data_IF_533012880421
#
_entry.id   IF_533012880421
#
_cell.length_a   1.000
_cell.length_b   1.000
_cell.length_c   1.000
_cell.angle_alpha   90.00
_cell.angle_beta   90.00
_cell.angle_gamma   90.00
#
_symmetry.space_group_name_H-M   'P 1'
#
loop_
_entity.id
_entity.type
_entity.pdbx_description
1 polymer ?
#
# COMPACT_ATOMS: atom_id res chain seq x y z
N UNK A 1 27.52 30.68 1.96
CA UNK A 1 28.02 29.44 2.43
C UNK A 1 27.49 28.21 3.04
N UNK A 2 27.20 28.68 4.75
CA UNK A 2 26.63 28.13 5.20
C UNK A 2 24.89 27.87 5.46
N UNK A 3 24.46 28.83 5.04
CA UNK A 3 22.63 28.47 4.98
C UNK A 3 22.68 27.26 4.06
N UNK A 4 23.34 27.42 2.88
CA UNK A 4 23.00 26.16 1.71
C UNK A 4 23.50 24.80 2.50
N UNK A 5 24.60 25.16 3.15
CA UNK A 5 24.67 23.93 4.27
C UNK A 5 24.24 23.02 5.11
N UNK A 6 23.48 24.38 5.83
CA UNK A 6 22.56 23.94 6.41
C UNK A 6 21.02 23.44 6.11
N UNK A 7 20.62 23.65 4.88
CA UNK A 7 19.83 23.48 4.27
C UNK A 7 19.75 21.63 3.66
N UNK A 8 21.10 21.64 3.29
CA UNK A 8 21.67 20.09 2.53
C UNK A 8 21.79 19.27 3.75
N UNK A 9 22.07 19.69 5.27
CA UNK A 9 22.33 18.69 6.51
C UNK A 9 20.72 18.76 6.51
N UNK A 10 19.81 19.42 7.13
CA UNK A 10 18.27 19.08 6.76
C UNK A 10 17.56 18.07 6.50
N UNK A 11 17.39 17.96 5.16
CA UNK A 11 17.54 16.95 3.95
C UNK A 11 18.24 15.84 4.10
N UNK A 12 19.14 15.90 4.07
CA UNK A 12 20.39 14.66 4.16
C UNK A 12 20.05 13.24 5.53
N UNK A 13 19.82 14.04 6.81
CA UNK A 13 19.70 13.29 8.28
C UNK A 13 18.44 12.50 7.46
N UNK A 14 17.07 13.11 6.96
CA UNK A 14 16.41 12.04 6.70
C UNK A 14 16.60 11.09 6.12
N UNK A 15 16.87 11.22 4.80
CA UNK A 15 17.47 10.43 3.47
C UNK A 15 18.31 8.91 4.32
N UNK A 16 19.19 9.15 5.43
CA UNK A 16 20.27 8.12 5.77
C UNK A 16 19.26 7.63 6.79
N UNK A 17 18.13 8.23 7.54
CA UNK A 17 17.89 7.41 8.79
C UNK A 17 16.94 6.67 7.89
N UNK A 18 16.16 7.00 6.79
CA UNK A 18 15.02 6.01 5.75
C UNK A 18 15.91 5.01 5.03
N UNK A 19 17.05 5.14 4.79
CA UNK A 19 18.50 4.08 4.05
C UNK A 19 18.53 2.95 5.64
N UNK A 20 18.79 3.48 6.89
CA UNK A 20 19.21 2.73 7.59
C UNK A 20 18.23 1.61 7.76
N UNK A 21 16.57 2.35 7.91
CA UNK A 21 15.46 1.77 7.91
C UNK A 21 15.17 0.44 6.67
N UNK A 22 15.88 0.76 5.99
CA UNK A 22 15.66 -0.08 5.06
C UNK A 22 16.57 -0.99 4.62
N UNK A 23 17.97 -1.13 5.16
CA UNK A 23 18.75 -1.88 5.83
C UNK A 23 18.16 -3.02 6.82
N UNK A 24 17.68 -2.37 7.60
CA UNK A 24 17.66 -2.76 9.19
C UNK A 24 16.60 -3.67 8.56
N UNK A 25 15.14 -3.30 7.75
CA UNK A 25 13.69 -3.98 7.06
C UNK A 25 14.46 -4.88 6.51
N UNK A 26 15.06 -4.92 5.02
CA UNK A 26 15.49 -5.96 4.67
C UNK A 26 16.11 -7.27 5.65
N UNK A 27 17.11 -7.33 6.38
CA UNK A 27 17.94 -7.86 7.26
C UNK A 27 16.75 -8.37 8.75
N UNK A 28 15.86 -7.85 8.73
CA UNK A 28 14.92 -7.98 9.57
C UNK A 28 14.20 -9.89 8.98
N UNK A 29 14.20 -10.44 9.79
CA UNK A 29 13.14 -11.94 9.80
C UNK A 29 12.18 -11.84 9.75
N UNK A 30 10.90 -12.33 9.25
CA UNK A 30 9.66 -12.29 9.29
C UNK A 30 9.29 -13.53 10.21
N UNK A 31 9.78 -14.35 10.54
CA UNK A 31 9.56 -15.74 11.63
C UNK A 31 9.03 -16.31 10.73
N UNK A 32 8.27 -16.45 9.44
CA UNK A 32 7.82 -17.26 8.32
C UNK A 32 8.51 -18.14 7.53
N UNK A 33 10.34 -17.72 7.54
CA UNK A 33 11.13 -18.44 6.44
C UNK A 33 10.82 -19.54 6.58
N UNK A 34 11.14 -20.70 7.56
CA UNK A 34 10.33 -21.86 7.61
C UNK A 34 9.11 -22.55 6.94
N UNK A 35 8.13 -21.53 7.23
CA UNK A 35 6.70 -22.07 6.26
C UNK A 35 6.62 -21.80 4.76
N UNK A 36 7.55 -22.65 3.82
CA UNK A 36 7.62 -22.94 2.80
C UNK A 36 7.05 -23.89 1.92
N UNK A 37 5.81 -23.49 1.10
CA UNK A 37 5.51 -24.59 0.56
C UNK A 37 6.46 -25.43 -0.59
N UNK A 38 6.25 -26.38 -1.15
CA UNK A 38 7.27 -27.54 -1.50
C UNK A 38 8.74 -27.39 -0.64
N UNK A 39 8.92 -27.64 0.60
CA UNK A 39 9.78 -27.85 0.47
C UNK A 39 11.22 -28.53 0.11
N UNK A 40 10.47 -29.92 0.00
CA UNK A 40 11.85 -31.00 -1.13
C UNK A 40 11.07 -30.64 -2.19
N UNK A 41 11.28 -29.41 -3.10
CA UNK A 41 11.28 -29.01 -4.47
C UNK A 41 11.76 -27.92 -4.75
N UNK A 42 12.34 -28.37 -6.09
CA UNK A 42 13.27 -27.05 -6.81
C UNK A 42 11.65 -26.23 -7.43
N UNK A 43 11.64 -24.93 -7.12
CA UNK A 43 11.17 -23.89 -7.85
C UNK A 43 11.55 -22.81 -8.85
N UNK A 44 11.52 -23.49 -9.66
CA UNK A 44 12.23 -22.76 -10.82
C UNK A 44 11.98 -22.52 -12.04
N UNK A 45 12.17 -22.00 -13.02
CA UNK A 45 11.74 -21.27 -14.46
C UNK A 45 11.43 -22.24 -15.61
N UNK A 46 10.64 -22.96 -16.44
CA UNK A 46 10.95 -23.46 -17.48
C UNK A 46 10.31 -23.08 -18.93
N UNK A 47 11.11 -23.61 -19.81
CA UNK A 47 10.67 -23.26 -21.27
C UNK A 47 9.60 -23.55 -21.82
N UNK A 48 8.41 -23.88 -21.88
CA UNK A 48 7.38 -24.89 -22.79
C UNK A 48 7.77 -25.28 -24.30
N UNK A 49 7.60 -26.72 -24.13
CA UNK A 49 8.59 -26.67 -25.72
C UNK A 49 7.16 -27.05 -26.59
N UNK A 50 6.52 -28.22 -25.99
CA UNK A 50 5.44 -28.35 -26.22
C UNK A 50 3.83 -28.96 -25.16
N UNK A 51 2.81 -28.47 -25.87
CA UNK A 51 1.76 -28.61 -24.80
C UNK A 51 0.69 -29.21 -25.30
N UNK A 52 0.04 -30.50 -24.98
CA UNK A 52 -1.01 -31.36 -25.64
C UNK A 52 -2.63 -31.35 -24.53
N UNK A 53 -3.19 -31.22 -25.36
CA UNK A 53 -4.67 -30.42 -24.58
C UNK A 53 -5.74 -31.75 -24.41
N UNK A 54 -5.24 -32.76 -25.03
CA UNK A 54 -6.60 -34.22 -25.38
C UNK A 54 -6.90 -34.65 -23.76
N UNK A 55 -6.31 -34.30 -22.61
CA UNK A 55 -7.26 -34.39 -21.66
C UNK A 55 -8.06 -33.51 -20.99
N UNK A 56 -7.84 -32.20 -22.12
CA UNK A 56 -8.45 -31.45 -21.24
C UNK A 56 -10.30 -31.63 -21.72
N UNK A 57 -10.62 -31.10 -20.68
CA UNK A 57 -12.18 -31.15 -21.12
C UNK A 57 -13.11 -29.58 -20.93
N UNK A 58 -13.55 -29.47 -22.06
CA UNK A 58 -13.90 -27.66 -22.13
C UNK A 58 -15.65 -27.68 -22.38
N UNK A 59 -16.24 -27.26 -21.22
CA UNK A 59 -17.59 -27.00 -20.96
C UNK A 59 -18.34 -26.48 -22.08
N UNK A 60 -17.24 -25.16 -22.61
CA UNK A 60 -17.50 -24.14 -23.26
C UNK A 60 -17.69 -22.55 -22.19
N UNK A 61 -18.03 -22.96 -20.81
CA UNK A 61 -17.38 -22.05 -19.47
C UNK A 61 -16.17 -21.98 -19.05
N UNK A 62 -15.54 -23.35 -18.78
CA UNK A 62 -15.01 -23.63 -17.83
C UNK A 62 -14.39 -24.96 -18.34
N UNK A 63 -13.12 -25.48 -17.97
CA UNK A 63 -12.08 -26.59 -18.50
C UNK A 63 -11.50 -26.71 -17.56
N UNK A 64 -11.57 -28.28 -17.47
CA UNK A 64 -10.99 -29.13 -16.41
C UNK A 64 -10.58 -30.34 -16.60
N UNK A 65 -9.21 -31.17 -16.07
CA UNK A 65 -8.53 -32.39 -16.54
C UNK A 65 -7.19 -31.81 -16.76
N UNK A 66 -5.85 -32.40 -17.45
CA UNK A 66 -4.89 -32.11 -16.98
C UNK A 66 -4.48 -31.76 -18.26
N UNK A 67 -3.44 -30.54 -18.22
CA UNK A 67 -3.04 -30.10 -19.81
C UNK A 67 -1.20 -30.83 -19.74
N UNK A 68 -0.88 -31.80 -20.45
CA UNK A 68 0.57 -32.34 -20.46
C UNK A 68 1.10 -31.61 -21.68
N UNK A 69 2.31 -30.71 -20.48
CA UNK A 69 3.28 -29.72 -21.40
C UNK A 69 4.77 -30.59 -21.03
N UNK A 70 5.35 -30.81 -22.32
CA UNK A 70 7.14 -30.76 -22.36
C UNK A 70 7.63 -29.47 -22.40
N UNK A 71 8.42 -29.77 -21.27
CA UNK A 71 9.07 -28.34 -20.54
C UNK A 71 10.63 -28.73 -20.38
N UNK A 72 11.47 -27.08 -20.79
CA UNK A 72 13.20 -27.30 -20.43
C UNK A 72 12.91 -26.42 -19.39
N UNK A 73 13.77 -27.64 -18.20
CA UNK A 73 14.23 -26.30 -17.01
C UNK A 73 14.94 -25.53 -17.39
N UNK A 74 15.06 -24.12 -16.93
CA UNK A 74 15.50 -23.03 -17.29
C UNK A 74 16.93 -22.44 -15.87
N UNK A 75 16.28 -23.24 -14.61
CA UNK A 75 17.05 -22.78 -13.52
C UNK A 75 17.01 -24.23 -12.25
N UNK A 76 17.77 -24.00 -11.60
CA UNK A 76 17.91 -24.77 -10.44
C UNK A 76 19.06 -26.10 -10.67
N UNK A 77 18.68 -26.83 -9.91
CA UNK A 77 19.99 -28.16 -10.09
C UNK A 77 19.73 -29.16 -11.06
N UNK A 78 18.50 -28.91 -12.27
CA UNK A 78 18.37 -29.86 -13.12
C UNK A 78 18.35 -29.23 -14.58
N UNK A 79 18.92 -27.87 -14.18
CA UNK A 79 18.92 -26.77 -15.21
C UNK A 79 19.60 -27.25 -16.45
N UNK A 80 18.61 -26.76 -17.84
CA UNK A 80 18.60 -27.52 -18.94
C UNK A 80 18.14 -29.16 -19.51
N UNK A 81 17.60 -29.81 -18.44
CA UNK A 81 17.11 -30.80 -18.60
C UNK A 81 15.60 -30.87 -19.19
N UNK A 82 14.96 -31.80 -20.29
CA UNK A 82 13.51 -31.56 -20.71
C UNK A 82 12.88 -33.20 -19.99
N UNK A 83 11.67 -32.16 -19.89
CA UNK A 83 10.77 -33.50 -18.95
C UNK A 83 9.47 -33.04 -18.85
N UNK A 84 8.76 -34.04 -18.40
CA UNK A 84 7.42 -33.89 -18.63
C UNK A 84 6.56 -33.14 -17.52
N UNK A 85 5.84 -31.82 -17.74
CA UNK A 85 5.00 -31.38 -16.63
C UNK A 85 3.50 -31.37 -16.56
N UNK A 86 2.95 -31.41 -15.63
CA UNK A 86 1.45 -31.14 -15.81
C UNK A 86 1.25 -30.17 -15.11
N UNK A 87 -0.10 -29.58 -15.99
CA UNK A 87 -0.64 -27.97 -15.68
C UNK A 87 -2.17 -28.64 -15.18
N UNK A 88 -2.57 -28.76 -14.19
CA UNK A 88 -3.87 -29.27 -13.67
C UNK A 88 -5.25 -28.18 -13.54
N UNK A 89 -6.29 -28.29 -14.39
CA UNK A 89 -7.12 -27.20 -14.73
C UNK A 89 -8.32 -27.81 -13.40
N UNK A 90 -8.65 -26.72 -12.68
CA UNK A 90 -9.70 -26.99 -11.55
C UNK A 90 -10.99 -26.99 -12.10
N UNK A 91 -11.41 -26.07 -13.12
CA UNK A 91 -12.72 -25.02 -13.38
C UNK A 91 -12.90 -23.82 -13.08
N UNK A 92 -11.70 -23.46 -12.39
CA UNK A 92 -11.73 -22.14 -12.00
C UNK A 92 -11.06 -21.07 -12.64
N UNK A 93 -11.66 -20.19 -13.42
CA UNK A 93 -11.33 -19.37 -14.19
C UNK A 93 -10.52 -18.05 -13.92
N UNK A 94 -10.50 -18.01 -12.00
CA UNK A 94 -9.12 -17.22 -11.34
C UNK A 94 -7.80 -17.89 -11.32
N UNK A 95 -8.07 -19.00 -11.09
CA UNK A 95 -6.87 -20.24 -10.87
C UNK A 95 -5.98 -20.84 -12.36
N UNK A 96 -7.33 -21.17 -13.10
CA UNK A 96 -6.43 -21.73 -14.71
C UNK A 96 -6.06 -21.22 -15.43
N UNK A 97 -4.76 -21.87 -16.16
CA UNK A 97 -4.35 -21.29 -17.22
C UNK A 97 -3.86 -22.27 -18.20
N UNK A 98 -3.48 -21.78 -19.40
CA UNK A 98 -3.22 -22.42 -20.57
C UNK A 98 -1.85 -22.04 -20.75
N UNK A 99 -1.13 -23.02 -20.93
CA UNK A 99 0.25 -23.09 -22.15
C UNK A 99 0.87 -23.11 -23.36
N UNK A 100 0.90 -22.47 -23.89
CA UNK A 100 1.71 -22.79 -25.34
C UNK A 100 3.12 -23.19 -25.39
N UNK A 101 3.61 -23.36 -26.61
CA UNK A 101 4.88 -23.56 -27.01
C UNK A 101 5.65 -22.05 -26.82
N UNK A 102 6.80 -21.89 -26.27
CA UNK A 102 7.26 -20.75 -26.15
C UNK A 102 7.13 -20.25 -24.75
N UNK A 103 5.78 -20.29 -24.01
CA UNK A 103 5.90 -19.63 -23.24
C UNK A 103 6.77 -20.14 -21.89
N UNK A 104 7.55 -19.10 -20.80
CA UNK A 104 7.85 -19.31 -19.94
C UNK A 104 7.08 -19.69 -18.50
N UNK A 105 7.02 -20.84 -17.77
CA UNK A 105 6.22 -21.22 -16.80
C UNK A 105 7.01 -21.23 -15.43
N UNK A 106 6.43 -21.10 -14.41
CA UNK A 106 7.12 -21.13 -13.14
C UNK A 106 6.39 -22.26 -12.95
N UNK A 107 7.66 -23.22 -12.51
CA UNK A 107 7.42 -24.49 -12.46
C UNK A 107 7.87 -25.16 -10.66
N UNK A 108 7.19 -26.57 -10.52
CA UNK A 108 7.83 -26.86 -9.00
C UNK A 108 7.95 -28.44 -9.39
N UNK A 109 9.16 -28.55 -9.19
CA UNK A 109 10.17 -29.78 -9.51
C UNK A 109 10.19 -30.47 -8.29
N UNK A 110 9.68 -31.41 -8.38
CA UNK A 110 9.77 -32.64 -7.13
C UNK A 110 10.73 -33.75 -7.47
N UNK A 111 11.66 -33.80 -7.08
CA UNK A 111 12.79 -35.07 -7.10
C UNK A 111 12.97 -35.30 -5.70
N UNK A 112 13.05 -37.03 -6.01
CA UNK A 112 13.80 -38.50 -5.13
C UNK A 112 14.98 -38.58 -5.79
N UNK A 113 16.24 -38.80 -5.04
CA UNK A 113 17.63 -39.28 -4.85
C UNK A 113 18.40 -38.82 -6.08
N UNK A 114 17.89 -37.64 -6.47
CA UNK A 114 18.74 -36.84 -7.59
C UNK A 114 17.98 -37.01 -9.07
N UNK A 115 16.96 -37.91 -9.29
CA UNK A 115 16.00 -38.00 -10.24
C UNK A 115 14.58 -36.89 -9.85
N UNK A 116 14.36 -36.39 -11.17
CA UNK A 116 13.16 -35.99 -11.25
C UNK A 116 11.77 -36.74 -11.43
N UNK A 117 10.47 -36.34 -10.15
CA UNK A 117 9.44 -37.67 -10.01
C UNK A 117 8.52 -36.82 -10.64
N UNK A 118 8.10 -35.44 -10.39
CA UNK A 118 7.15 -35.02 -10.81
C UNK A 118 7.39 -33.60 -11.27
N UNK A 119 6.86 -32.75 -11.95
CA UNK A 119 7.29 -31.43 -12.37
C UNK A 119 5.37 -30.85 -12.61
N UNK A 120 5.18 -30.38 -11.60
CA UNK A 120 3.77 -29.07 -11.59
C UNK A 120 4.17 -27.90 -12.25
N UNK A 121 3.51 -27.38 -12.92
CA UNK A 121 2.76 -26.20 -13.76
C UNK A 121 2.00 -25.21 -13.20
N UNK A 122 2.84 -24.22 -11.94
CA UNK A 122 2.06 -23.51 -11.42
C UNK A 122 1.40 -22.37 -12.03
N UNK A 123 1.92 -21.89 -12.47
CA UNK A 123 1.71 -20.18 -13.06
C UNK A 123 2.46 -19.74 -14.52
N UNK A 124 1.95 -19.02 -15.40
CA UNK A 124 2.78 -18.08 -16.26
C UNK A 124 3.68 -17.42 -15.48
N UNK A 125 5.18 -17.28 -15.85
CA UNK A 125 6.50 -16.54 -15.39
C UNK A 125 5.77 -15.39 -15.75
N UNK A 126 6.07 -14.18 -14.92
CA UNK A 126 5.44 -12.60 -14.93
C UNK A 126 6.70 -11.72 -14.34
N UNK A 127 7.90 -12.28 -13.59
CA UNK A 127 8.75 -11.83 -12.92
C UNK A 127 9.77 -10.68 -13.90
N UNK A 128 9.53 -10.88 -15.22
CA UNK A 128 10.52 -10.31 -15.93
C UNK A 128 9.64 -8.78 -16.77
N UNK A 129 8.65 -9.28 -17.16
CA UNK A 129 7.30 -8.44 -17.19
C UNK A 129 6.94 -7.58 -16.32
N UNK A 130 7.06 -7.73 -14.76
CA UNK A 130 6.56 -6.55 -13.98
C UNK A 130 8.15 -5.88 -13.24
N UNK A 131 9.23 -6.41 -13.61
CA UNK A 131 10.78 -5.88 -13.28
C UNK A 131 10.85 -4.80 -14.30
N UNK A 132 10.63 -5.00 -15.99
CA UNK A 132 10.46 -4.41 -16.77
C UNK A 132 9.47 -3.09 -16.50
N UNK A 133 8.03 -3.46 -16.07
CA UNK A 133 7.22 -2.03 -15.57
C UNK A 133 7.64 -1.24 -14.56
N UNK A 134 8.19 -2.37 -13.60
CA UNK A 134 8.54 -1.56 -12.42
C UNK A 134 9.55 -0.56 -12.72
N UNK A 135 10.82 -1.17 -13.55
CA UNK A 135 11.90 -0.09 -14.12
C UNK A 135 11.71 1.04 -14.92
N UNK A 136 10.60 1.13 -15.52
CA UNK A 136 10.35 1.91 -16.63
C UNK A 136 9.83 2.90 -15.55
N UNK A 137 8.43 2.52 -14.52
CA UNK A 137 8.10 3.56 -13.62
C UNK A 137 9.13 4.29 -13.11
N UNK A 138 9.80 3.55 -12.40
CA UNK A 138 11.06 3.67 -11.54
C UNK A 138 12.10 4.86 -12.34
N UNK A 139 12.64 4.59 -13.61
CA UNK A 139 13.32 5.47 -14.22
C UNK A 139 12.20 6.82 -14.39
N UNK A 140 11.13 7.03 -15.24
CA UNK A 140 10.42 7.46 -15.53
C UNK A 140 10.19 8.66 -14.21
N UNK A 141 9.84 8.24 -12.88
CA UNK A 141 9.92 8.77 -11.64
C UNK A 141 11.45 9.85 -11.36
N UNK A 142 12.37 8.93 -11.51
CA UNK A 142 14.02 9.85 -11.36
C UNK A 142 14.03 10.87 -12.51
N UNK A 143 13.63 10.72 -13.52
CA UNK A 143 13.83 11.43 -14.75
C UNK A 143 13.02 12.87 -14.72
N UNK A 144 11.80 12.84 -14.13
CA UNK A 144 11.16 14.07 -14.02
C UNK A 144 11.37 14.76 -12.61
N UNK A 145 11.10 13.87 -11.44
CA UNK A 145 11.29 14.49 -10.59
C UNK A 145 12.65 14.49 -9.50
N UNK A 146 13.84 13.95 -10.12
CA UNK A 146 15.29 13.76 -9.69
C UNK A 146 15.57 13.58 -8.56
N UNK A 147 16.03 14.60 -7.74
CA UNK A 147 16.17 14.29 -6.00
C UNK A 147 14.90 13.83 -5.08
N UNK A 148 13.69 14.37 -5.74
CA UNK A 148 12.38 14.43 -4.79
C UNK A 148 12.01 12.74 -5.26
N UNK A 149 12.04 12.30 -6.65
CA UNK A 149 11.99 11.15 -7.06
C UNK A 149 12.87 9.91 -6.05
N UNK A 150 13.77 10.07 -6.02
CA UNK A 150 14.72 9.17 -5.73
C UNK A 150 14.37 9.36 -3.72
N UNK A 151 14.07 10.16 -2.64
CA UNK A 151 13.36 10.16 -2.06
C UNK A 151 11.94 9.05 -2.18
N UNK A 152 11.31 9.89 -3.22
CA UNK A 152 10.09 8.72 -3.12
C UNK A 152 10.45 7.04 -3.36
N UNK A 153 11.17 6.85 -4.36
CA UNK A 153 11.18 5.72 -4.09
C UNK A 153 11.70 5.26 -3.19
N UNK A 154 12.41 5.58 -1.82
CA UNK A 154 13.09 4.82 -1.34
C UNK A 154 11.72 4.93 0.16
N UNK A 155 10.79 5.93 0.18
CA UNK A 155 10.17 5.74 0.92
C UNK A 155 8.97 4.86 0.74
N UNK A 156 8.85 4.71 -0.91
CA UNK A 156 7.92 3.54 -1.16
C UNK A 156 8.35 2.11 -0.96
N UNK A 157 9.50 1.64 -1.07
CA UNK A 157 10.31 0.69 -0.49
C UNK A 157 10.56 0.17 0.86
N UNK A 158 10.23 1.36 1.36
CA UNK A 158 10.06 1.38 2.88
C UNK A 158 8.88 0.69 3.46
N UNK A 159 8.12 1.20 2.68
CA UNK A 159 6.44 1.17 3.04
C UNK A 159 6.07 0.18 2.43
N UNK A 160 6.79 -0.77 1.40
CA UNK A 160 6.52 -2.26 1.19
C UNK A 160 6.91 -3.17 1.86
N UNK A 161 8.20 -2.75 2.63
CA UNK A 161 8.96 -3.72 3.94
C UNK A 161 8.10 -3.70 5.05
N UNK A 162 7.72 -2.53 5.43
CA UNK A 162 6.97 -2.42 6.97
C UNK A 162 6.11 -3.09 7.09
N UNK A 163 5.33 -3.36 5.55
CA UNK A 163 4.18 -3.79 5.49
C UNK A 163 4.07 -5.50 5.59
N UNK A 164 5.31 -5.92 4.95
CA UNK A 164 5.77 -7.04 4.95
C UNK A 164 6.91 -8.10 5.52
N UNK A 165 7.42 -6.84 6.68
CA UNK A 165 8.15 -7.48 7.38
C UNK A 165 7.94 -7.09 8.98
N UNK A 166 6.98 -6.12 9.09
CA UNK A 166 6.51 -5.63 10.52
C UNK A 166 4.65 -6.17 10.22
N UNK A 167 3.95 -5.25 9.62
CA UNK A 167 2.68 -5.57 9.79
C UNK A 167 2.47 -6.87 9.45
N UNK A 168 2.37 -8.12 8.47
CA UNK A 168 1.78 -9.03 8.34
C UNK A 168 2.13 -10.12 8.92
N UNK A 169 3.53 -9.92 9.73
CA UNK A 169 4.38 -11.04 10.42
C UNK A 169 3.84 -10.68 11.96
N UNK A 170 3.56 -9.42 12.50
CA UNK A 170 2.81 -8.78 13.48
C UNK A 170 1.05 -9.35 13.94
N UNK A 171 0.39 -9.18 12.44
CA UNK A 171 -0.96 -9.76 12.52
C UNK A 171 -0.78 -11.03 12.88
N UNK A 172 0.16 -12.10 11.69
CA UNK A 172 0.02 -13.26 11.95
C UNK A 172 0.03 -14.08 13.53
N UNK A 173 1.51 -13.02 13.68
CA UNK A 173 1.73 -13.35 15.34
C UNK A 173 0.67 -13.05 16.45
N UNK A 174 -0.66 -12.76 16.03
CA UNK A 174 -1.71 -12.17 16.79
C UNK A 174 -1.68 -11.10 17.58
N UNK A 175 -0.77 -9.75 17.20
CA UNK A 175 -0.80 -8.62 17.88
C UNK A 175 -2.04 -8.03 17.42
N UNK A 176 -2.49 -6.87 18.45
CA UNK A 176 -3.99 -6.56 18.43
C UNK A 176 -3.77 -5.63 16.72
N UNK A 177 -4.36 -5.70 15.83
CA UNK A 177 -4.24 -5.37 14.75
C UNK A 177 -4.39 -3.53 14.62
N UNK A 178 -5.23 -3.32 15.46
CA UNK A 178 -5.95 -1.46 15.36
C UNK A 178 -4.71 -1.15 15.83
N UNK A 179 -4.03 -1.33 17.14
CA UNK A 179 -2.72 -1.00 17.56
C UNK A 179 -1.77 -0.54 16.48
N UNK A 180 -1.52 -2.01 16.39
CA UNK A 180 -0.24 -2.03 15.30
C UNK A 180 -0.26 -1.55 14.19
N UNK A 181 -1.26 -1.60 13.35
CA UNK A 181 -1.91 -1.21 11.96
C UNK A 181 -1.44 0.43 12.52
N UNK A 182 -2.00 1.01 13.31
CA UNK A 182 -2.41 2.81 13.65
C UNK A 182 -0.74 3.23 14.05
N UNK A 183 -0.16 2.07 14.96
CA UNK A 183 1.64 2.64 15.00
C UNK A 183 2.33 2.65 14.00
N UNK A 184 1.98 1.50 12.95
CA UNK A 184 2.92 1.70 11.63
C UNK A 184 2.39 2.75 11.01
N UNK A 185 1.40 3.07 11.01
CA UNK A 185 0.98 4.31 9.63
C UNK A 185 1.45 5.29 10.34
N UNK A 186 1.12 5.52 11.73
CA UNK A 186 1.80 7.14 12.21
C UNK A 186 3.50 6.72 12.19
N UNK A 187 4.07 5.99 12.15
CA UNK A 187 5.50 5.58 11.63
C UNK A 187 5.78 6.09 9.77
N UNK A 188 4.75 5.61 9.04
CA UNK A 188 5.17 6.00 7.72
C UNK A 188 4.52 7.16 7.65
N UNK A 189 3.39 7.54 8.21
CA UNK A 189 3.07 9.11 7.80
C UNK A 189 4.16 9.91 8.40
N UNK A 190 4.75 9.76 9.31
CA UNK A 190 6.13 10.83 9.89
C UNK A 190 7.18 10.34 9.17
N UNK A 191 7.64 9.07 8.68
CA UNK A 191 8.70 9.23 7.99
C UNK A 191 8.41 9.64 6.03
N UNK A 192 7.46 9.48 5.53
CA UNK A 192 6.93 10.06 4.31
C UNK A 192 7.21 11.98 4.66
N UNK A 193 6.58 12.45 5.27
CA UNK A 193 6.39 13.85 5.75
C UNK A 193 7.87 14.41 5.84
N UNK A 194 8.96 13.75 6.78
CA UNK A 194 10.25 14.02 7.24
C UNK A 194 11.08 14.04 5.75
N UNK A 195 11.00 12.92 4.70
CA UNK A 195 11.48 12.77 3.80
C UNK A 195 10.81 14.29 2.74
N UNK A 196 9.65 14.31 3.06
CA UNK A 196 9.46 15.69 2.14
C UNK A 196 9.81 17.01 2.54
N UNK A 197 9.86 17.42 3.72
CA UNK A 197 9.78 18.84 4.58
C UNK A 197 11.50 18.51 5.18
N UNK A 198 11.77 17.43 5.86
CA UNK A 198 13.41 17.57 6.16
C UNK A 198 12.68 17.87 7.69
N UNK A 199 13.89 18.18 8.81
CA UNK A 199 13.36 17.98 9.89
C UNK A 199 13.12 19.55 9.90
N UNK A 200 11.64 19.98 9.94
CA UNK A 200 10.97 20.91 10.06
C UNK A 200 9.59 21.29 10.48
N UNK A 201 9.54 22.64 11.28
CA UNK A 201 8.30 22.72 11.71
C UNK A 201 6.96 22.40 10.70
N UNK A 202 7.05 22.37 9.84
CA UNK A 202 5.76 21.63 8.63
C UNK A 202 5.94 19.84 8.64
N UNK A 203 6.65 19.43 9.03
CA UNK A 203 7.23 18.47 9.42
C UNK A 203 6.30 18.10 10.70
N UNK A 204 6.20 19.03 11.69
CA UNK A 204 5.55 18.48 12.85
C UNK A 204 3.85 18.88 12.84
N UNK A 205 3.85 19.85 12.25
CA UNK A 205 2.66 20.40 12.00
C UNK A 205 1.74 19.58 10.91
N UNK A 206 2.03 19.25 10.00
CA UNK A 206 0.97 17.95 9.23
C UNK A 206 1.24 17.40 9.54
N UNK A 207 2.34 16.29 10.01
CA UNK A 207 2.32 14.89 10.90
C UNK A 207 1.00 14.86 11.97
N UNK A 208 1.09 16.19 12.65
CA UNK A 208 0.39 15.94 13.58
C UNK A 208 -1.32 16.37 13.46
N UNK A 209 -1.52 16.90 12.10
CA UNK A 209 -2.63 17.07 12.16
C UNK A 209 -3.06 15.94 10.60
N UNK A 210 -2.34 15.07 10.49
CA UNK A 210 -2.69 13.53 9.59
C UNK A 210 -2.63 12.60 10.85
N UNK A 211 -1.98 12.16 12.01
CA UNK A 211 -1.97 11.63 12.39
C UNK A 211 -3.34 12.04 13.28
N UNK A 212 -4.09 12.80 13.79
CA UNK A 212 -5.67 12.98 14.55
C UNK A 212 -6.67 12.60 13.53
N UNK A 213 -6.13 12.94 12.11
CA UNK A 213 -7.24 12.57 11.19
C UNK A 213 -7.36 10.83 11.62
N UNK A 214 -6.10 10.18 11.21
CA UNK A 214 -6.11 9.11 11.01
C UNK A 214 -7.08 8.30 12.43
N UNK A 215 -6.46 8.77 13.42
CA UNK A 215 -7.32 8.67 15.17
C UNK A 215 -8.71 8.53 14.74
N UNK A 216 -9.49 9.47 14.25
CA UNK A 216 -10.95 9.92 13.90
C UNK A 216 -11.05 8.80 12.97
N UNK A 217 -10.41 8.63 12.16
CA UNK A 217 -10.52 7.12 10.92
C UNK A 217 -10.71 6.08 11.77
N UNK A 218 -9.72 5.74 12.52
CA UNK A 218 -9.68 4.51 13.46
C UNK A 218 -10.96 4.25 14.24
N UNK A 219 -11.41 5.10 15.18
CA UNK A 219 -12.35 5.09 15.76
C UNK A 219 -13.57 5.02 15.58
N UNK A 220 -14.20 5.59 14.19
CA UNK A 220 -15.27 5.87 13.30
C UNK A 220 -15.06 4.44 12.74
N UNK A 221 -13.92 3.54 11.96
CA UNK A 221 -13.74 2.62 11.64
C UNK A 221 -14.45 1.41 12.63
N UNK A 222 -14.07 1.43 13.45
CA UNK A 222 -14.38 0.82 14.87
C UNK A 222 -15.80 -0.05 15.10
N UNK A 223 -16.26 1.45 15.23
CA UNK A 223 -17.46 2.35 15.89
C UNK A 223 -18.75 1.44 14.58
N UNK A 224 -18.19 2.33 13.28
CA UNK A 224 -19.04 1.95 12.40
C UNK A 224 -19.31 0.46 11.76
N UNK A 225 -17.71 -0.22 12.27
CA UNK A 225 -18.00 -1.82 11.67
C UNK A 225 -18.94 -2.59 13.01
N UNK A 226 -18.64 -2.33 13.91
CA UNK A 226 -19.88 -2.86 14.93
C UNK A 226 -20.98 -2.71 14.86
N UNK A 227 -21.15 -1.26 14.45
CA UNK A 227 -23.16 -0.85 14.29
C UNK A 227 -23.89 -1.79 13.17
N UNK A 228 -22.79 -1.96 11.86
CA UNK A 228 -23.69 -2.38 10.63
C UNK A 228 -22.79 -4.24 11.21
N UNK A 229 -22.56 -4.63 12.38
CA UNK A 229 -22.56 -6.27 12.78
C UNK A 229 -21.26 -6.85 11.21
N UNK A 230 -20.41 -5.75 10.73
CA UNK A 230 -19.48 -6.28 9.73
C UNK A 230 -18.50 -7.31 10.47
N UNK A 231 -18.63 -8.34 10.13
CA UNK A 231 -16.98 -9.61 10.55
C UNK A 231 -15.94 -9.30 9.50
N UNK A 232 -15.05 -9.10 9.56
CA UNK A 232 -14.13 -8.88 8.39
C UNK A 232 -13.75 -10.38 7.71
N UNK A 233 -14.60 -11.33 7.89
CA UNK A 233 -14.34 -12.18 6.88
C UNK A 233 -14.93 -12.03 5.53
N UNK A 234 -15.44 -10.64 5.22
CA UNK A 234 -15.75 -9.95 4.39
C UNK A 234 -14.69 -9.52 3.17
N UNK A 235 -13.50 -9.40 3.77
CA UNK A 235 -12.26 -9.51 3.26
C UNK A 235 -11.54 -10.53 1.88
N UNK A 236 -11.44 -10.12 1.10
CA UNK A 236 -10.76 -11.43 0.02
C UNK A 236 -9.74 -12.63 0.42
N UNK A 237 -9.57 -13.74 0.11
CA UNK A 237 -9.25 -14.86 1.18
C UNK A 237 -8.67 -14.90 2.33
N UNK A 238 -9.78 -14.10 3.31
CA UNK A 238 -9.95 -14.09 4.63
C UNK A 238 -10.42 -15.18 5.07
N UNK A 239 -10.72 -16.19 5.04
CA UNK A 239 -11.50 -17.70 4.94
C UNK A 239 -9.81 -18.59 5.31
N UNK A 240 -9.69 -18.13 3.86
CA UNK A 240 -7.98 -18.90 3.55
C UNK A 240 -7.18 -19.00 4.79
N UNK A 241 -7.07 -17.68 5.55
CA UNK A 241 -6.08 -17.97 6.67
C UNK A 241 -6.66 -19.05 7.98
N UNK A 242 -7.80 -18.80 8.03
CA UNK A 242 -8.69 -19.73 8.89
C UNK A 242 -8.05 -21.24 8.90
N UNK A 243 -8.69 -21.60 7.52
CA UNK A 243 -8.16 -23.31 7.05
C UNK A 243 -6.59 -23.29 7.29
N UNK A 244 -5.93 -22.34 7.17
CA UNK A 244 -4.42 -22.64 6.88
C UNK A 244 -3.76 -22.40 8.57
N UNK A 245 -4.63 -22.38 9.14
CA UNK A 245 -4.16 -22.77 10.87
C UNK A 245 -4.55 -21.24 11.85
N UNK A 246 -4.62 -20.63 10.92
CA UNK A 246 -4.42 -19.36 12.06
C UNK A 246 -6.10 -18.71 12.62
N UNK A 247 -6.57 -19.57 13.31
CA UNK A 247 -7.91 -19.12 13.55
C UNK A 247 -8.40 -18.39 14.98
N UNK A 248 -6.99 -18.02 15.59
CA UNK A 248 -6.68 -16.76 16.64
C UNK A 248 -6.91 -15.40 15.92
N UNK A 249 -6.94 -15.27 14.88
CA UNK A 249 -6.90 -13.90 14.25
C UNK A 249 -8.35 -13.27 14.10
N UNK A 250 -7.79 -12.17 14.81
CA UNK A 250 -8.98 -10.89 15.01
C UNK A 250 -9.43 -10.14 13.71
N UNK A 251 -10.45 -11.15 12.64
CA UNK A 251 -10.46 -10.92 11.02
C UNK A 251 -11.37 -9.05 11.16
N UNK A 252 -12.30 -9.33 12.20
CA UNK A 252 -12.89 -8.00 12.16
C UNK A 252 -12.03 -6.48 12.02
N UNK A 253 -10.92 -6.43 13.36
CA UNK A 253 -9.98 -5.40 13.73
C UNK A 253 -9.14 -5.65 12.30
N UNK A 254 -8.61 -6.05 11.95
CA UNK A 254 -8.10 -6.52 10.68
C UNK A 254 -8.51 -5.86 9.47
N UNK A 255 -9.89 -5.75 9.64
CA UNK A 255 -11.14 -5.21 8.63
C UNK A 255 -10.61 -3.54 8.87
N UNK A 256 -10.95 -3.19 10.51
CA UNK A 256 -10.97 -1.64 10.92
C UNK A 256 -9.75 -1.20 10.74
N UNK A 257 -8.33 -1.99 10.37
CA UNK A 257 -7.67 -1.94 10.31
C UNK A 257 -7.24 -1.24 8.77
N UNK A 258 -7.62 -1.95 7.80
CA UNK A 258 -7.45 -2.11 6.44
C UNK A 258 -8.53 -0.20 5.70
N UNK A 259 -9.03 -0.32 6.66
CA UNK A 259 -9.94 1.45 6.31
C UNK A 259 -9.34 3.05 6.59
N UNK A 260 -8.48 2.55 7.69
CA UNK A 260 -7.19 3.56 8.39
C UNK A 260 -6.11 3.62 7.14
N UNK A 261 -5.66 2.36 7.23
CA UNK A 261 -4.49 2.22 6.43
C UNK A 261 -4.82 2.75 4.93
N UNK A 262 -6.00 2.15 4.20
CA UNK A 262 -6.19 2.30 2.56
C UNK A 262 -6.33 3.85 2.24
N UNK A 263 -6.96 4.53 3.48
CA UNK A 263 -7.26 5.88 3.06
C UNK A 263 -6.10 7.48 3.75
N UNK A 264 -5.10 6.68 4.41
CA UNK A 264 -4.11 7.23 5.08
C UNK A 264 -2.87 8.17 4.03
N UNK A 265 -3.04 7.18 2.86
CA UNK A 265 -2.63 8.09 1.76
C UNK A 265 -2.59 9.63 1.07
N UNK A 266 -4.39 9.34 1.12
CA UNK A 266 -4.85 10.49 0.36
C UNK A 266 -5.21 11.75 1.83
N UNK A 267 -5.28 11.21 3.08
CA UNK A 267 -4.86 11.79 4.14
C UNK A 267 -3.84 12.95 4.24
N UNK A 268 -2.34 11.99 4.44
CA UNK A 268 -1.17 12.38 4.22
C UNK A 268 -1.29 13.51 2.61
N UNK A 269 -1.56 13.55 1.85
CA UNK A 269 -1.60 13.77 0.49
C UNK A 269 -2.13 15.51 0.84
N UNK A 270 -3.50 16.03 1.51
CA UNK A 270 -4.16 16.42 1.58
C UNK A 270 -3.59 17.50 2.96
N UNK A 271 -2.67 16.77 3.93
CA UNK A 271 -2.05 17.84 5.05
C UNK A 271 -0.67 17.88 4.64
N UNK A 272 -0.21 17.73 3.58
CA UNK A 272 1.05 18.01 2.55
C UNK A 272 0.56 19.55 1.87
N UNK A 273 -0.34 19.23 1.27
CA UNK A 273 -1.15 21.08 0.48
C UNK A 273 -1.32 21.71 1.66
N UNK A 274 -2.38 21.63 2.14
CA UNK A 274 -2.52 22.65 3.53
C UNK A 274 -1.56 23.50 3.92
N UNK A 275 -0.26 22.74 4.58
CA UNK A 275 0.48 22.90 5.48
C UNK A 275 1.50 23.68 4.66
N UNK A 276 1.97 23.75 3.22
CA UNK A 276 2.53 23.92 2.54
C UNK A 276 2.20 25.49 2.06
N UNK A 277 0.37 25.22 1.73
CA UNK A 277 -0.52 26.70 1.50
C UNK A 277 -0.33 27.61 2.88
N UNK A 278 -0.30 26.72 4.10
CA UNK A 278 -0.38 28.10 5.14
C UNK A 278 0.95 28.59 5.48
N UNK A 279 2.10 27.83 4.82
CA UNK A 279 3.62 27.79 5.16
C UNK A 279 3.85 29.21 4.37
N UNK A 280 3.38 29.00 2.92
CA UNK A 280 3.53 30.14 2.04
C UNK A 280 2.89 31.53 2.30
N UNK A 281 1.75 31.56 3.41
CA UNK A 281 1.00 32.55 3.66
C UNK A 281 2.46 33.02 4.97
N UNK A 282 1.94 32.13 5.75
CA UNK A 282 3.41 33.03 6.69
C UNK A 282 4.87 33.13 6.56
N UNK A 283 4.98 33.10 5.29
CA UNK A 283 6.21 33.19 4.83
C UNK A 283 6.14 34.64 4.05
N UNK A 284 5.04 35.10 3.81
CA UNK A 284 5.15 35.36 2.59
C UNK A 284 4.52 37.14 3.70
N UNK A 285 3.91 37.14 4.84
CA UNK A 285 3.14 37.98 6.01
C UNK A 285 3.53 37.18 6.91
N UNK A 286 4.96 37.55 7.59
CA UNK A 286 5.20 37.45 8.88
C UNK A 286 4.55 37.51 10.50
N UNK A 287 4.18 38.52 10.06
CA UNK A 287 2.68 39.36 11.15
C UNK A 287 1.48 38.66 11.13
N UNK A 288 0.94 37.61 10.18
CA UNK A 288 0.03 37.46 10.05
C UNK A 288 -0.26 36.62 11.57
N UNK A 289 -1.49 36.39 12.11
CA UNK A 289 -1.74 36.07 13.37
C UNK A 289 -2.42 34.48 12.95
N UNK A 290 -2.16 33.54 14.16
CA UNK A 290 -2.52 32.34 13.89
C UNK A 290 -4.00 31.99 13.23
N UNK A 291 -5.32 32.57 13.63
CA UNK A 291 -6.47 32.83 13.21
C UNK A 291 -6.59 33.05 11.34
N UNK A 292 -5.85 33.99 11.58
CA UNK A 292 -5.75 34.49 9.82
C UNK A 292 -4.91 33.43 9.01
N UNK A 293 -3.78 32.51 9.80
CA UNK A 293 -3.35 31.75 8.83
C UNK A 293 -4.30 30.47 8.50
N UNK A 294 -4.89 29.98 10.23
CA UNK A 294 -5.75 28.64 10.01
C UNK A 294 -6.87 29.11 9.02
N UNK A 295 -7.51 30.38 8.89
CA UNK A 295 -8.60 30.31 8.23
C UNK A 295 -7.67 30.22 6.21
N UNK A 296 -7.01 30.84 6.34
CA UNK A 296 -6.08 30.39 4.98
C UNK A 296 -6.11 28.67 4.73
N UNK A 297 -5.69 28.23 6.07
CA UNK A 297 -5.78 26.86 5.88
C UNK A 297 -7.10 25.97 5.04
N UNK A 298 -8.17 26.34 6.17
CA UNK A 298 -9.36 26.09 5.73
C UNK A 298 -9.87 26.63 4.27
N UNK A 299 -9.51 27.56 3.91
CA UNK A 299 -9.80 27.99 2.44
C UNK A 299 -9.45 27.14 1.48
N UNK A 300 -7.94 26.52 1.90
CA UNK A 300 -7.25 25.78 0.60
C UNK A 300 -7.81 23.82 0.88
N UNK A 301 -8.45 23.55 2.47
CA UNK A 301 -8.71 22.23 2.58
C UNK A 301 -10.08 22.32 1.81
N UNK A 302 -11.17 23.27 2.32
CA UNK A 302 -12.34 23.40 1.50
C UNK A 302 -12.20 22.84 -0.28
N UNK A 303 -11.40 23.63 -0.73
CA UNK A 303 -11.24 23.68 -2.21
C UNK A 303 -10.75 22.31 -2.50
N UNK A 304 -9.96 21.42 -1.70
CA UNK A 304 -8.94 20.23 -2.09
C UNK A 304 -10.32 19.11 -1.59
N UNK A 305 -10.49 19.11 -0.87
CA UNK A 305 -11.49 18.08 0.12
C UNK A 305 -12.55 17.56 -0.86
N UNK A 306 -13.61 18.11 -1.74
CA UNK A 306 -14.83 17.78 -2.93
C UNK A 306 -13.75 17.13 -3.60
N UNK A 307 -12.36 17.23 -4.20
CA UNK A 307 -11.96 16.41 -5.23
C UNK A 307 -11.23 14.89 -4.65
N UNK A 308 -10.33 15.36 -4.11
CA UNK A 308 -9.62 14.33 -3.21
C UNK A 308 -10.76 13.19 -2.63
N UNK A 309 -12.00 13.46 -1.97
CA UNK A 309 -13.13 12.55 -1.48
C UNK A 309 -14.04 11.73 -2.86
N UNK A 310 -14.09 12.20 -3.91
CA UNK A 310 -14.18 11.55 -5.02
C UNK A 310 -13.33 10.64 -5.40
N UNK A 311 -12.05 11.33 -5.75
CA UNK A 311 -10.88 10.29 -5.69
C UNK A 311 -10.91 9.00 -4.95
N UNK A 312 -11.15 8.84 -3.96
CA UNK A 312 -11.31 7.74 -2.92
C UNK A 312 -12.49 7.09 -3.05
N UNK A 313 -13.48 7.68 -3.81
CA UNK A 313 -14.99 6.61 -4.16
C UNK A 313 -14.56 5.89 -5.34
N UNK A 314 -13.76 6.78 -6.26
CA UNK A 314 -13.63 5.95 -7.61
C UNK A 314 -12.67 4.74 -7.25
N UNK A 315 -11.49 5.11 -6.55
CA UNK A 315 -10.28 4.03 -6.18
C UNK A 315 -11.13 2.83 -5.23
N UNK A 316 -12.10 2.95 -4.52
CA UNK A 316 -12.33 1.68 -3.77
C UNK A 316 -13.71 1.43 -4.63
N UNK A 317 -14.40 2.03 -5.41
CA UNK A 317 -15.88 1.58 -6.35
C UNK A 317 -15.12 0.45 -7.14
N UNK A 318 -14.00 0.87 -7.83
CA UNK A 318 -13.24 0.00 -8.66
C UNK A 318 -13.17 -1.60 -8.90
N UNK A 319 -13.16 -1.88 -8.03
CA UNK A 319 -12.63 -3.43 -7.21
C UNK A 319 -14.14 -3.84 -7.09
N UNK A 320 -15.11 -3.26 -7.16
CA UNK A 320 -16.32 -3.84 -6.65
C UNK A 320 -17.48 -3.62 -7.92
N UNK A 321 -17.18 -3.06 -9.38
CA UNK A 321 -17.75 -3.04 -10.28
C UNK A 321 -17.95 -4.50 -11.18
N UNK A 322 -17.16 -5.57 -11.21
CA UNK A 322 -17.94 -6.68 -11.00
C UNK A 322 -19.28 -7.02 -10.59
N UNK A 323 -19.25 -7.06 -8.82
CA UNK A 323 -20.45 -7.50 -8.48
C UNK A 323 -21.49 -6.92 -8.62
N UNK A 324 -21.23 -5.31 -8.88
CA UNK A 324 -22.37 -4.74 -9.31
C UNK A 324 -23.32 -4.72 -10.43
N UNK A 325 -22.60 -5.35 -11.50
CA UNK A 325 -22.83 -6.12 -12.80
C UNK A 325 -23.84 -6.97 -12.13
N UNK A 326 -23.16 -8.25 -11.58
CA UNK A 326 -24.10 -9.26 -11.33
C UNK A 326 -25.36 -8.91 -10.66
N UNK A 327 -25.29 -7.63 -9.75
CA UNK A 327 -26.75 -7.69 -9.15
C UNK A 327 -27.53 -7.20 -10.39
N UNK A 328 -27.20 -6.15 -10.98
CA UNK A 328 -27.79 -5.73 -12.17
C UNK A 328 -28.45 -6.90 -13.04
N UNK A 329 -27.54 -7.55 -13.69
CA UNK A 329 -27.73 -8.67 -14.22
C UNK A 329 -28.88 -9.58 -13.90
N UNK A 330 -28.74 -9.78 -12.71
CA UNK A 330 -29.79 -10.99 -11.68
C UNK A 330 -30.92 -10.03 -11.61
N UNK A 331 -31.33 -9.02 -11.83
CA UNK A 331 -32.51 -7.87 -11.37
C UNK A 331 -32.68 -7.76 -9.74
N UNK A 332 -31.53 -7.80 -9.22
CA UNK A 332 -31.29 -7.64 -7.60
C UNK A 332 -31.92 -6.29 -7.68
N UNK A 333 -32.99 -5.83 -6.50
CA UNK A 333 -33.34 -4.68 -5.82
C UNK A 333 -32.41 -3.91 -4.98
N UNK A 334 -32.36 -2.93 -4.89
CA UNK A 334 -31.51 -1.42 -4.75
C UNK A 334 -31.22 -2.02 -3.09
N UNK A 335 -32.48 -1.94 -2.24
CA UNK A 335 -32.08 -1.98 -1.04
C UNK A 335 -31.42 -3.23 -0.48
N UNK A 336 -31.72 -4.85 -1.35
CA UNK A 336 -31.09 -5.85 -1.02
C UNK A 336 -29.59 -5.55 -1.43
N UNK A 337 -29.29 -5.17 -2.87
CA UNK A 337 -27.42 -4.74 -3.05
C UNK A 337 -27.35 -4.18 -1.69
N UNK A 338 -27.77 -2.53 -0.88
CA UNK A 338 -27.04 -1.89 -0.34
C UNK A 338 -27.04 -2.86 1.13
N UNK A 339 -27.78 -3.76 1.48
CA UNK A 339 -28.17 -4.53 2.22
C UNK A 339 -26.55 -5.64 2.07
N UNK A 340 -25.90 -5.61 1.20
CA UNK A 340 -25.85 -7.22 0.76
C UNK A 340 -24.29 -6.94 1.63
N UNK A 341 -24.19 -7.71 2.87
CA UNK A 341 -22.45 -7.52 3.81
C UNK A 341 -21.53 -6.65 2.85
N UNK A 342 -20.80 -7.69 1.85
CA UNK A 342 -19.80 -7.22 1.11
C UNK A 342 -19.81 -5.55 0.79
N UNK A 343 -21.06 -5.19 0.27
CA UNK A 343 -21.35 -4.08 -0.03
C UNK A 343 -21.43 -2.90 1.15
N UNK A 344 -22.04 -3.14 1.92
CA UNK A 344 -22.41 -2.56 3.36
C UNK A 344 -20.84 -2.48 3.82
N UNK A 345 -19.46 -3.24 3.54
CA UNK A 345 -18.25 -3.47 4.37
C UNK A 345 -17.83 -2.40 3.46
N UNK A 346 -18.04 -2.34 1.71
CA UNK A 346 -17.04 -1.25 0.97
C UNK A 346 -17.79 0.38 1.23
N UNK A 347 -19.30 0.34 1.25
CA UNK A 347 -19.59 1.37 2.08
C UNK A 347 -18.55 2.09 3.01
N UNK A 348 -18.59 1.48 4.33
CA UNK A 348 -18.02 1.86 5.38
C UNK A 348 -16.53 2.06 5.00
N UNK A 349 -15.85 1.54 4.41
CA UNK A 349 -14.92 1.72 3.90
C UNK A 349 -14.26 3.19 3.11
N UNK A 350 -15.19 3.19 2.34
CA UNK A 350 -15.34 4.40 1.30
C UNK A 350 -15.63 5.52 2.31
N UNK A 351 -16.79 5.82 3.38
CA UNK A 351 -17.06 6.47 3.96
C UNK A 351 -16.84 7.16 4.92
N UNK A 352 -16.52 6.05 5.74
CA UNK A 352 -15.51 6.24 6.86
C UNK A 352 -13.72 6.69 6.81
N UNK A 353 -12.97 6.26 5.50
CA UNK A 353 -12.15 6.84 4.96
C UNK A 353 -12.17 8.26 4.25
N UNK A 354 -13.07 8.37 3.89
CA UNK A 354 -13.56 10.38 3.66
C UNK A 354 -13.95 10.94 4.84
N UNK A 355 -14.21 10.67 5.88
CA UNK A 355 -14.29 11.26 7.28
C UNK A 355 -12.79 11.70 7.73
N UNK A 356 -11.77 10.77 7.50
CA UNK A 356 -10.74 10.98 7.24
C UNK A 356 -10.07 11.85 6.60
N UNK A 357 -10.16 12.37 5.61
CA UNK A 357 -10.25 12.90 4.47
C UNK A 357 -10.85 14.56 4.80
N UNK A 358 -11.67 14.82 5.23
CA UNK A 358 -12.76 16.01 5.88
C UNK A 358 -12.15 16.35 6.89
N UNK A 359 -11.28 15.47 7.93
CA UNK A 359 -11.45 15.76 9.15
C UNK A 359 -9.88 16.18 9.20
N UNK A 360 -8.99 15.54 8.19
CA UNK A 360 -7.67 16.31 7.89
C UNK A 360 -7.53 17.97 7.71
N UNK A 361 -8.06 18.26 6.74
CA UNK A 361 -8.72 19.82 6.47
C UNK A 361 -8.77 20.21 7.91
N UNK A 362 -9.13 20.85 8.66
CA UNK A 362 -9.56 21.71 9.60
C UNK A 362 -8.43 21.20 10.68
N UNK A 363 -7.78 20.13 11.26
CA UNK A 363 -7.10 19.94 12.11
C UNK A 363 -5.39 19.75 11.61
N UNK A 364 -5.49 19.94 10.21
CA UNK A 364 -4.11 19.75 9.94
C UNK A 364 -4.08 21.40 9.36
N UNK A 365 -5.22 22.75 9.08
CA UNK A 365 -5.11 24.14 9.06
C UNK A 365 -4.74 24.47 10.56
N UNK A 366 -5.65 24.09 11.48
CA UNK A 366 -5.13 24.35 13.28
C UNK A 366 -3.61 23.85 13.69
N UNK A 367 -3.22 22.76 13.50
CA UNK A 367 -1.50 22.49 13.48
C UNK A 367 -0.73 23.34 12.80
N UNK A 368 -1.01 23.53 11.66
CA UNK A 368 -0.18 24.02 10.88
C UNK A 368 -0.16 25.81 11.43
N UNK A 369 -1.13 26.77 11.50
CA UNK A 369 -1.47 27.92 12.17
C UNK A 369 -0.89 28.14 13.17
N UNK A 370 -1.03 27.18 14.17
CA UNK A 370 -0.29 27.15 15.47
C UNK A 370 1.20 26.86 15.44
N UNK A 371 1.74 25.81 15.00
CA UNK A 371 3.01 25.88 15.25
C UNK A 371 3.99 26.73 13.80
N UNK A 372 3.49 27.14 12.87
CA UNK A 372 4.23 27.90 11.54
C UNK A 372 4.04 29.23 12.27
N UNK A 373 3.00 29.71 12.99
CA UNK A 373 3.06 31.57 13.12
C UNK A 373 3.35 31.31 14.27
N UNK A 374 3.86 30.61 15.60
CA UNK A 374 4.44 30.68 16.83
C UNK A 374 5.69 31.54 16.27
N UNK A 375 6.31 32.40 16.49
CA UNK A 375 7.99 33.05 16.83
C UNK A 375 8.76 32.52 17.52
N UNK A 376 9.42 31.31 17.04
CA UNK A 376 10.68 30.99 17.97
C UNK A 376 11.11 32.57 18.53
N UNK A 377 11.51 32.02 19.47
CA UNK A 377 11.86 33.35 20.02
C UNK A 377 13.54 33.64 19.58
N UNK A 378 14.22 34.97 19.01
CA UNK A 378 15.40 35.20 19.30
C UNK A 378 15.94 35.13 17.82
N UNK A 379 15.78 35.66 17.18
CA UNK A 379 17.31 36.33 16.55
C UNK A 379 16.74 37.30 15.47
N UNK A 380 16.32 38.66 16.19
CA UNK A 380 16.72 40.24 15.87
C UNK A 380 17.96 40.34 15.46
N UNK A 381 18.61 40.14 14.33
CA UNK A 381 19.32 41.03 13.59
C UNK A 381 19.11 41.94 12.99
N UNK A 382 19.79 42.87 14.17
CA UNK A 382 19.73 44.76 14.10
C UNK A 382 20.59 44.45 12.80
N UNK A 383 19.52 44.97 11.67
CA UNK A 383 19.76 45.67 10.44
C UNK A 383 19.83 47.13 10.65
N UNK A 384 20.72 47.77 11.57
CA UNK A 384 21.46 48.97 10.89
C UNK A 384 21.38 48.80 9.66
N UNK A 385 20.46 50.09 9.09
CA UNK A 385 20.87 50.73 7.91
C UNK A 385 21.98 51.82 8.01
N UNK A 386 22.58 51.85 7.20
CA UNK A 386 23.51 53.31 7.49
C UNK A 386 23.11 54.50 6.78
N UNK A 387 23.14 55.28 7.89
CA UNK A 387 22.48 57.03 7.33
C UNK A 387 23.51 57.45 6.82
N UNK A 388 22.81 57.98 5.41
CA UNK A 388 23.52 58.43 4.69
C UNK A 388 23.87 60.14 4.89
N UNK A 389 24.69 60.39 4.90
CA UNK A 389 25.04 61.72 4.58
C UNK A 389 25.57 61.68 3.04
#
# INVERSE_FOLDING_TARGET
MEWKMMKRRKTLYPVLASLVLFVVLVLLPTGYEGAQAYRDADRVTALVLSADNSDIYDTGLVRTGDQRCRVRILGGQFAGMETDAVNRLSGSLAQDKLFAPGDKAFVVVSYKNGSITTVFMTDHYRLDKEALLAGAFLLLLLIFARGTGLRAIISFADTILLMWKVLVPGLLNGYNPIWLSLGLVLVLTAMILMLIYGWDRRFLASTAGAALAIGVTAVLGAAFTDLFGIHGAVMESSESLLYAGFQHLNLTQIFVASIFLGSSGAVMDLAVDICSAVYEVVEKKPDITAGEAIRSGFAVGRAACGSTTTTLLLAYSGSYIALLMVFMAQGTPVELMLNYKYVAAEIIHTIVGSFGLVTVAPLTAITSGLLLTKKGGSTAVNAKLPEKM
#
